data_IF_784260997860
#
_entry.id   IF_784260997860
#
_cell.length_a   1.000
_cell.length_b   1.000
_cell.length_c   1.000
_cell.angle_alpha   90.00
_cell.angle_beta   90.00
_cell.angle_gamma   90.00
#
_symmetry.space_group_name_H-M   'P 1'
#
loop_
_entity.id
_entity.type
_entity.pdbx_description
1 polymer ?
#
# COMPACT_ATOMS: atom_id res chain seq x y z
N UNK A 1 -42.46 9.09 10.07
CA UNK A 1 -40.76 9.41 10.32
C UNK A 1 -40.96 9.53 11.66
N UNK A 2 -40.09 8.17 12.20
CA UNK A 2 -39.66 8.07 13.24
C UNK A 2 -38.50 8.57 14.15
N UNK A 3 -39.39 10.18 14.87
CA UNK A 3 -38.24 10.92 15.45
C UNK A 3 -37.70 9.72 16.42
N UNK A 4 -36.45 9.98 16.32
CA UNK A 4 -35.53 9.26 17.60
C UNK A 4 -35.00 10.81 18.77
N UNK A 5 -35.54 10.23 19.64
CA UNK A 5 -35.28 11.36 21.07
C UNK A 5 -33.94 10.62 21.68
N UNK A 6 -32.94 11.48 21.22
CA UNK A 6 -31.69 11.28 22.08
C UNK A 6 -31.46 11.75 23.46
N UNK A 7 -32.51 12.38 24.03
CA UNK A 7 -32.80 12.63 25.42
C UNK A 7 -33.57 12.05 26.35
N UNK A 8 -34.45 10.95 25.55
CA UNK A 8 -35.33 9.98 26.16
C UNK A 8 -35.05 8.47 25.55
N UNK A 9 -34.21 7.74 25.72
CA UNK A 9 -33.72 6.33 25.07
C UNK A 9 -34.67 5.49 25.56
N UNK A 10 -35.30 4.45 25.10
CA UNK A 10 -35.67 3.34 25.56
C UNK A 10 -35.04 2.55 26.57
N UNK A 11 -35.63 1.81 27.35
CA UNK A 11 -34.92 1.41 28.21
C UNK A 11 -34.54 -0.29 27.63
N UNK A 12 -33.93 -0.91 28.20
CA UNK A 12 -33.23 -1.67 27.76
C UNK A 12 -32.37 -2.02 26.63
N UNK A 13 -32.16 -0.45 25.86
CA UNK A 13 -31.16 -0.71 24.60
C UNK A 13 -29.81 -0.16 24.66
N UNK A 14 -28.79 -0.41 23.97
CA UNK A 14 -27.33 -0.46 24.13
C UNK A 14 -26.74 1.18 22.92
N UNK A 15 -26.81 1.95 23.43
CA UNK A 15 -26.59 3.10 22.21
C UNK A 15 -24.90 3.37 22.49
N UNK A 16 -24.56 3.47 20.52
CA UNK A 16 -23.18 4.06 20.48
C UNK A 16 -23.08 5.06 20.10
N UNK A 17 -22.87 6.02 19.94
CA UNK A 17 -23.20 7.84 19.57
C UNK A 17 -21.19 7.83 19.05
N UNK A 18 -20.69 8.05 18.18
CA UNK A 18 -19.46 8.40 17.79
C UNK A 18 -19.84 9.74 16.84
N UNK A 19 -19.02 10.69 17.66
CA UNK A 19 -18.66 11.81 16.77
C UNK A 19 -17.17 12.03 15.95
N UNK A 20 -17.64 11.73 14.67
CA UNK A 20 -16.54 11.75 13.74
C UNK A 20 -16.09 13.27 12.99
N UNK A 21 -14.79 13.90 12.81
CA UNK A 21 -14.83 15.16 12.37
C UNK A 21 -15.00 14.58 11.10
N UNK A 22 -16.01 15.90 9.88
CA UNK A 22 -16.17 15.92 9.14
C UNK A 22 -14.91 16.21 8.30
N UNK A 23 -14.69 15.11 7.13
CA UNK A 23 -13.64 15.31 6.86
C UNK A 23 -13.35 16.61 5.66
N UNK A 24 -12.64 17.59 5.94
CA UNK A 24 -12.81 18.79 5.01
C UNK A 24 -12.34 18.26 3.90
N UNK A 25 -12.70 19.35 2.79
CA UNK A 25 -12.25 18.97 1.23
C UNK A 25 -10.74 18.76 1.56
N UNK A 26 -10.17 19.78 1.89
CA UNK A 26 -8.56 19.79 2.33
C UNK A 26 -8.46 18.64 2.76
N UNK A 27 -8.28 18.48 4.21
CA UNK A 27 -7.60 16.77 4.64
C UNK A 27 -7.79 15.68 3.73
N UNK A 28 -8.82 15.71 3.61
CA UNK A 28 -9.04 14.49 1.70
C UNK A 28 -8.05 14.63 1.20
N UNK A 29 -7.41 15.86 -0.01
CA UNK A 29 -6.86 15.70 -0.95
C UNK A 29 -5.25 15.51 0.05
N UNK A 30 -5.09 15.91 1.11
CA UNK A 30 -3.62 15.91 1.80
C UNK A 30 -3.54 14.11 2.17
N UNK A 31 -4.14 13.78 2.65
CA UNK A 31 -4.33 12.30 2.74
C UNK A 31 -3.93 11.76 1.14
N UNK A 32 -5.27 11.68 0.39
CA UNK A 32 -4.63 10.92 -1.00
C UNK A 32 -3.72 11.72 -1.73
N UNK A 33 -3.56 13.13 -1.13
CA UNK A 33 -1.72 12.89 -2.37
C UNK A 33 -0.87 12.21 -1.00
N UNK A 34 -0.65 12.50 0.36
CA UNK A 34 0.20 11.42 0.37
C UNK A 34 0.17 10.06 0.12
N UNK A 35 -0.71 9.48 0.01
CA UNK A 35 -0.75 8.05 -0.72
C UNK A 35 -0.24 7.79 -1.90
N UNK A 36 -0.64 8.72 -2.77
CA UNK A 36 0.19 8.67 -4.01
C UNK A 36 1.29 8.86 -4.52
N UNK A 37 1.84 9.63 -3.21
CA UNK A 37 3.06 10.03 -3.28
C UNK A 37 3.86 9.03 -2.70
N UNK A 38 3.56 8.24 -1.87
CA UNK A 38 4.08 6.67 -1.39
C UNK A 38 3.90 5.79 -2.29
N UNK A 39 2.96 5.88 -3.35
CA UNK A 39 2.95 5.01 -4.17
C UNK A 39 4.29 5.05 -4.91
N UNK A 40 4.35 6.34 -5.53
CA UNK A 40 5.14 7.11 -6.57
C UNK A 40 6.75 6.39 -6.26
N UNK A 41 6.83 6.75 -4.94
CA UNK A 41 8.24 6.53 -4.23
C UNK A 41 8.49 4.95 -4.16
N UNK A 42 7.51 4.15 -4.07
CA UNK A 42 7.77 2.42 -3.87
C UNK A 42 7.79 2.02 -5.54
N UNK A 43 6.94 2.54 -6.85
CA UNK A 43 6.89 2.59 -7.69
C UNK A 43 8.46 2.90 -8.03
N UNK A 44 8.84 3.93 -8.23
CA UNK A 44 10.19 4.53 -7.76
C UNK A 44 11.82 3.26 -7.41
N UNK A 45 11.16 2.89 -6.33
CA UNK A 45 12.46 2.23 -5.95
C UNK A 45 12.48 1.15 -6.55
N UNK A 46 11.61 0.16 -6.83
CA UNK A 46 11.46 -1.31 -7.50
C UNK A 46 11.81 -0.92 -8.75
N UNK A 47 11.29 0.09 -9.74
CA UNK A 47 11.75 0.30 -11.16
C UNK A 47 13.57 0.37 -10.93
N UNK A 48 14.22 1.04 -9.58
CA UNK A 48 15.25 1.27 -9.46
C UNK A 48 15.70 -0.36 -9.38
N UNK A 49 15.47 -0.80 -8.22
CA UNK A 49 16.05 -2.55 -8.07
C UNK A 49 15.64 -3.19 -9.55
N UNK A 50 14.70 -2.99 -10.31
CA UNK A 50 14.76 -3.88 -11.30
C UNK A 50 15.92 -3.80 -12.11
N UNK A 51 16.09 -2.56 -12.64
CA UNK A 51 17.16 -1.87 -13.57
C UNK A 51 18.61 -2.55 -12.96
N UNK A 52 19.13 -2.33 -11.36
CA UNK A 52 19.98 -2.88 -10.91
C UNK A 52 20.17 -4.08 -11.06
N UNK A 53 19.70 -5.09 -11.04
CA UNK A 53 19.57 -6.62 -11.03
C UNK A 53 19.74 -6.79 -12.48
N UNK A 54 19.07 -6.29 -13.15
CA UNK A 54 19.30 -6.29 -15.02
C UNK A 54 20.53 -5.79 -15.29
N UNK A 55 20.96 -5.01 -15.42
CA UNK A 55 22.24 -4.29 -15.27
C UNK A 55 23.33 -4.95 -14.14
N UNK A 56 23.33 -6.08 -13.39
CA UNK A 56 24.45 -7.09 -13.46
C UNK A 56 24.34 -7.92 -13.81
N UNK A 57 22.83 -8.81 -14.38
CA UNK A 57 22.78 -9.60 -15.14
C UNK A 57 23.70 -9.49 -16.74
N UNK A 58 22.92 -8.42 -17.23
CA UNK A 58 23.69 -8.45 -18.48
C UNK A 58 24.90 -7.64 -18.61
N UNK A 59 25.62 -7.67 -17.17
CA UNK A 59 27.08 -7.00 -17.12
C UNK A 59 28.07 -8.53 -17.34
N UNK A 60 29.12 -8.36 -18.36
CA UNK A 60 30.28 -9.48 -18.41
C UNK A 60 31.32 -9.27 -17.27
N UNK A 61 31.27 -8.38 -16.58
CA UNK A 61 31.95 -7.67 -15.75
C UNK A 61 31.34 -8.42 -14.04
N UNK A 62 30.60 -8.67 -13.80
CA UNK A 62 30.09 -8.87 -13.04
C UNK A 62 30.20 -10.80 -12.61
N UNK A 63 30.58 -11.04 -11.16
CA UNK A 63 30.76 -12.09 -10.77
C UNK A 63 29.64 -12.98 -11.17
N UNK A 64 30.01 -13.93 -11.25
CA UNK A 64 28.42 -15.54 -10.82
C UNK A 64 27.70 -15.52 -10.08
N UNK A 65 28.72 -14.77 -9.01
CA UNK A 65 28.23 -14.69 -7.62
C UNK A 65 26.55 -13.66 -7.34
N UNK A 66 27.74 -12.43 -7.51
CA UNK A 66 26.13 -11.23 -7.90
C UNK A 66 25.43 -11.17 -8.81
N UNK A 67 25.24 -12.48 -9.60
CA UNK A 67 23.97 -12.78 -11.13
C UNK A 67 23.22 -13.32 -10.07
N UNK A 68 23.83 -14.12 -9.46
CA UNK A 68 22.99 -14.99 -8.45
C UNK A 68 21.77 -14.76 -7.73
N UNK A 69 22.24 -13.21 -6.97
CA UNK A 69 22.01 -12.31 -5.60
C UNK A 69 20.75 -11.75 -6.56
N UNK A 70 20.96 -11.06 -7.68
CA UNK A 70 20.03 -10.04 -8.48
C UNK A 70 18.95 -11.68 -9.16
N UNK A 71 19.47 -12.38 -9.63
CA UNK A 71 18.11 -13.49 -9.98
C UNK A 71 17.48 -13.53 -8.62
N UNK A 72 17.77 -13.99 -7.55
CA UNK A 72 17.04 -14.24 -5.99
C UNK A 72 16.34 -13.37 -6.09
N UNK A 73 16.60 -11.80 -5.94
CA UNK A 73 16.18 -10.84 -5.54
C UNK A 73 14.92 -10.79 -7.00
N UNK A 74 15.07 -10.82 -8.23
CA UNK A 74 14.09 -11.19 -9.20
C UNK A 74 12.91 -12.15 -9.12
N UNK A 75 13.46 -12.92 -8.67
CA UNK A 75 12.54 -13.93 -8.15
C UNK A 75 11.50 -13.73 -6.96
N UNK A 76 11.88 -13.27 -6.12
CA UNK A 76 11.51 -13.14 -4.85
C UNK A 76 10.41 -11.55 -5.34
N UNK A 77 10.48 -11.12 -5.94
CA UNK A 77 9.71 -9.58 -6.41
C UNK A 77 8.63 -10.15 -7.05
N UNK A 78 9.18 -11.25 -8.20
CA UNK A 78 8.20 -12.22 -9.29
C UNK A 78 6.84 -12.94 -7.96
N UNK A 79 7.83 -13.53 -7.32
CA UNK A 79 6.50 -14.40 -6.36
C UNK A 79 5.93 -13.66 -5.24
N UNK A 80 6.17 -12.23 -4.67
CA UNK A 80 5.67 -11.26 -4.00
C UNK A 80 3.93 -10.22 -4.83
N UNK A 81 4.39 -10.67 -6.59
CA UNK A 81 3.86 -9.96 -7.04
C UNK A 81 2.44 -10.75 -7.57
N UNK A 82 3.27 -11.88 -8.01
CA UNK A 82 2.18 -13.26 -8.08
C UNK A 82 1.34 -13.43 -6.98
N UNK A 83 1.79 -13.74 -5.94
CA UNK A 83 1.02 -13.76 -4.53
C UNK A 83 0.24 -12.96 -4.31
N UNK A 84 0.36 -11.25 -4.44
CA UNK A 84 -0.53 -10.28 -4.47
C UNK A 84 -1.34 -10.58 -5.30
N UNK A 85 -1.57 -10.82 -6.84
CA UNK A 85 -2.51 -10.84 -7.59
C UNK A 85 -3.17 -12.09 -7.61
N UNK A 86 -3.02 -13.06 -7.62
CA UNK A 86 -3.41 -14.19 -6.99
C UNK A 86 -3.62 -14.21 -5.87
N UNK A 87 -5.08 -13.60 -5.24
CA UNK A 87 -5.80 -13.81 -3.83
C UNK A 87 -6.18 -14.66 -3.95
N UNK A 88 -6.38 -15.66 -3.67
CA UNK A 88 -6.69 -17.28 -2.97
C UNK A 88 -7.47 -16.86 -1.51
#
# INVERSE_FOLDING_TARGET
MSTIDLNSPPPNHKYSVSVEREETAGGRNVRLFKDVALFLVAIAFVTLVAWLCYSTLSSSAASAEEKKWAISVLSAATGGIIGYLVRK
#
